data_IF_845449698909
#
_entry.id   IF_845449698909
#
_cell.length_a   1.000
_cell.length_b   1.000
_cell.length_c   1.000
_cell.angle_alpha   90.00
_cell.angle_beta   90.00
_cell.angle_gamma   90.00
#
_symmetry.space_group_name_H-M   'P 1'
#
loop_
_entity.id
_entity.type
_entity.pdbx_description
1 polymer ?
#
# COMPACT_ATOMS: atom_id res chain seq x y z
N UNK A 1 -19.87 -33.60 14.56
CA UNK A 1 -19.28 -32.31 14.29
C UNK A 1 -17.30 -32.21 14.05
N UNK A 2 -17.09 -33.39 14.47
CA UNK A 2 -15.81 -33.75 13.85
C UNK A 2 -15.59 -33.11 12.01
N UNK A 3 -16.48 -33.94 11.33
CA UNK A 3 -16.84 -33.81 9.91
C UNK A 3 -16.91 -32.61 9.59
N UNK A 4 -17.94 -31.41 10.43
CA UNK A 4 -18.10 -30.11 9.83
C UNK A 4 -16.80 -29.77 10.08
N UNK A 5 -15.59 -29.16 11.31
CA UNK A 5 -14.59 -28.78 11.47
C UNK A 5 -13.54 -28.90 10.73
N UNK A 6 -13.90 -30.18 10.02
CA UNK A 6 -12.67 -30.68 8.65
C UNK A 6 -13.13 -30.26 7.31
N UNK A 7 -14.17 -29.95 7.26
CA UNK A 7 -14.85 -29.12 5.96
C UNK A 7 -14.20 -27.68 5.68
N UNK A 8 -14.63 -27.26 6.96
CA UNK A 8 -14.37 -25.81 6.97
C UNK A 8 -12.95 -25.43 6.79
N UNK A 9 -12.11 -25.92 7.60
CA UNK A 9 -10.39 -26.60 7.89
C UNK A 9 -9.93 -26.77 6.39
N UNK A 10 -10.71 -27.74 5.63
CA UNK A 10 -10.27 -27.52 4.16
C UNK A 10 -10.57 -26.71 3.13
N UNK A 11 -11.93 -25.66 2.86
CA UNK A 11 -12.60 -24.95 2.53
C UNK A 11 -11.58 -23.48 2.63
N UNK A 12 -10.98 -23.33 3.81
CA UNK A 12 -10.11 -22.23 4.23
C UNK A 12 -9.02 -22.52 3.45
N UNK A 13 -8.71 -23.64 3.06
CA UNK A 13 -7.45 -23.65 1.88
C UNK A 13 -7.03 -23.33 0.32
N UNK A 14 -8.47 -23.56 0.43
CA UNK A 14 -9.18 -23.23 -1.27
C UNK A 14 -9.81 -21.84 -1.08
N UNK A 15 -8.84 -20.87 -0.35
CA UNK A 15 -9.85 -19.47 -0.71
C UNK A 15 -8.94 -18.98 -2.31
N UNK A 16 -9.93 -18.39 -3.02
CA UNK A 16 -9.64 -18.19 -4.20
C UNK A 16 -8.79 -17.09 -4.02
N UNK A 17 -7.63 -17.07 -5.37
CA UNK A 17 -6.99 -15.81 -5.27
C UNK A 17 -7.72 -14.55 -6.02
N UNK A 18 -7.87 -14.19 -4.75
CA UNK A 18 -8.67 -12.70 -4.84
C UNK A 18 -7.96 -12.02 -5.68
N UNK A 19 -8.82 -11.54 -7.03
CA UNK A 19 -7.89 -11.30 -8.08
C UNK A 19 -7.45 -9.43 -7.26
N UNK A 20 -6.13 -8.93 -7.52
CA UNK A 20 -5.61 -8.06 -6.22
C UNK A 20 -6.35 -6.73 -7.05
N UNK A 21 -6.83 -5.66 -6.32
CA UNK A 21 -7.08 -4.20 -7.14
C UNK A 21 -6.14 -3.34 -6.77
N UNK A 22 -5.27 -2.86 -7.66
CA UNK A 22 -4.39 -1.54 -7.34
C UNK A 22 -4.97 -0.58 -7.77
N UNK A 23 -4.53 0.92 -7.23
CA UNK A 23 -4.15 1.86 -8.01
C UNK A 23 -3.35 1.63 -9.22
N UNK A 24 -3.64 2.78 -9.98
CA UNK A 24 -2.75 3.22 -11.42
C UNK A 24 -2.27 4.55 -12.04
N UNK A 25 -1.62 5.34 -11.16
CA UNK A 25 -1.47 6.29 -12.15
C UNK A 25 0.16 6.59 -12.13
N UNK A 26 0.47 7.61 -12.41
CA UNK A 26 1.88 8.62 -12.34
C UNK A 26 1.75 10.25 -12.75
N UNK A 27 2.77 10.59 -11.97
CA UNK A 27 3.28 11.90 -12.39
C UNK A 27 4.81 12.16 -12.12
N UNK A 28 4.80 13.64 -12.98
CA UNK A 28 6.36 14.19 -12.20
C UNK A 28 5.96 15.45 -12.42
N UNK A 29 7.07 16.43 -11.11
CA UNK A 29 6.30 17.38 -11.25
C UNK A 29 6.79 18.54 -12.58
N UNK A 30 5.59 19.05 -12.75
CA UNK A 30 6.31 20.23 -14.00
C UNK A 30 5.44 19.13 -15.39
N UNK A 31 5.50 17.94 -15.24
CA UNK A 31 4.98 17.27 -16.40
C UNK A 31 4.04 15.92 -15.79
N UNK A 32 2.84 16.20 -15.70
CA UNK A 32 1.73 15.29 -15.50
C UNK A 32 0.72 15.94 -14.95
N UNK A 33 -0.50 15.35 -14.08
CA UNK A 33 -1.65 15.52 -12.99
C UNK A 33 -1.27 15.52 -11.86
N UNK A 34 -1.28 16.85 -11.07
CA UNK A 34 -1.20 16.28 -9.87
C UNK A 34 -2.09 15.47 -8.70
N UNK A 35 -2.90 14.75 -9.26
CA UNK A 35 -3.79 14.44 -8.83
C UNK A 35 -3.63 12.65 -8.63
N UNK A 36 -2.49 12.59 -8.83
CA UNK A 36 -1.91 10.52 -8.55
C UNK A 36 -1.56 10.98 -6.81
N UNK A 37 -1.04 11.72 -6.62
CA UNK A 37 -1.05 12.22 -5.14
C UNK A 37 -1.53 11.74 -3.94
N UNK A 38 -3.07 12.41 -3.90
CA UNK A 38 -4.17 11.84 -3.82
C UNK A 38 -5.08 10.37 -4.51
N UNK A 39 -4.88 9.31 -4.60
CA UNK A 39 -5.84 8.48 -5.66
C UNK A 39 -7.31 8.53 -5.26
N UNK A 40 -7.71 9.04 -4.20
CA UNK A 40 -9.22 9.07 -3.76
C UNK A 40 -9.77 10.15 -4.10
N UNK A 41 -9.35 11.20 -4.80
CA UNK A 41 -9.69 12.47 -5.18
C UNK A 41 -9.87 12.70 -7.21
N UNK A 42 -9.82 11.56 -7.46
CA UNK A 42 -10.26 11.22 -8.75
C UNK A 42 -9.80 11.02 -9.86
N UNK A 43 -8.54 10.94 -9.98
CA UNK A 43 -7.86 10.37 -11.43
C UNK A 43 -6.98 9.45 -11.18
N UNK A 44 -6.70 8.43 -10.35
CA UNK A 44 -5.88 7.44 -10.18
C UNK A 44 -6.64 5.64 -10.69
N UNK A 45 -6.74 5.45 -11.62
CA UNK A 45 -7.37 4.30 -12.16
C UNK A 45 -7.19 3.39 -11.34
N UNK A 46 -8.28 2.58 -11.07
CA UNK A 46 -8.63 0.93 -10.22
C UNK A 46 -8.11 0.17 -11.49
N UNK A 47 -6.86 -1.00 -11.46
CA UNK A 47 -6.32 -1.65 -12.22
C UNK A 47 -7.05 -3.18 -11.54
N UNK A 48 -7.37 -4.11 -12.42
CA UNK A 48 -7.50 -5.58 -11.53
C UNK A 48 -5.86 -6.06 -12.13
N UNK A 49 -5.06 -6.63 -10.96
CA UNK A 49 -3.57 -6.91 -11.37
C UNK A 49 -3.92 -8.72 -11.77
N UNK A 50 -3.06 -9.24 -11.84
CA UNK A 50 -2.71 -10.25 -12.51
C UNK A 50 -2.33 -11.39 -11.67
N UNK A 51 -2.92 -12.73 -11.07
CA UNK A 51 -2.20 -13.46 -10.16
C UNK A 51 -0.65 -13.22 -9.72
N UNK A 52 -0.66 -13.27 -7.94
CA UNK A 52 0.80 -12.85 -7.44
C UNK A 52 1.24 -12.02 -7.57
N UNK A 53 0.96 -10.82 -7.96
CA UNK A 53 1.52 -9.24 -8.47
C UNK A 53 1.43 -8.84 -6.54
N UNK A 54 1.65 -7.42 -7.17
CA UNK A 54 1.70 -6.86 -5.87
C UNK A 54 1.09 -5.11 -6.13
N UNK A 55 0.51 -4.65 -5.47
CA UNK A 55 0.66 -2.95 -5.43
C UNK A 55 1.68 -2.27 -4.85
N UNK A 56 2.15 -1.40 -5.66
CA UNK A 56 3.16 -0.81 -5.65
C UNK A 56 3.03 0.69 -5.78
N UNK A 57 3.87 1.62 -4.93
CA UNK A 57 3.97 2.67 -5.01
C UNK A 57 5.40 3.10 -4.90
N UNK A 58 5.92 4.28 -5.49
CA UNK A 58 7.01 4.53 -5.57
C UNK A 58 7.01 6.01 -5.80
N UNK A 59 7.90 6.65 -5.32
CA UNK A 59 8.25 7.98 -5.39
C UNK A 59 9.55 8.45 -5.58
N UNK A 60 10.05 9.98 -5.73
CA UNK A 60 11.20 10.30 -6.03
C UNK A 60 11.16 11.80 -5.09
N UNK A 61 11.98 11.61 -4.53
CA UNK A 61 11.81 13.11 -3.87
C UNK A 61 13.40 13.75 -3.87
N UNK A 62 13.76 15.40 -3.96
CA UNK A 62 14.50 16.18 -4.25
C UNK A 62 14.68 17.00 -2.29
N UNK A 63 15.85 17.16 -1.56
CA UNK A 63 15.22 17.90 -0.52
C UNK A 63 13.55 17.86 0.49
N UNK A 64 13.19 16.40 0.05
CA UNK A 64 12.06 16.65 1.07
C UNK A 64 10.63 16.71 0.05
N UNK A 65 10.48 17.37 -0.61
CA UNK A 65 9.58 17.07 -2.30
C UNK A 65 9.49 16.31 -2.56
N UNK A 66 8.40 15.53 -2.95
CA UNK A 66 7.93 14.78 -4.32
C UNK A 66 8.14 15.17 -5.46
N UNK A 67 8.81 14.63 -5.94
CA UNK A 67 9.17 15.15 -7.77
C UNK A 67 8.57 13.99 -8.32
N UNK A 68 8.51 13.17 -8.37
CA UNK A 68 7.65 11.86 -9.20
C UNK A 68 7.08 10.77 -8.16
N UNK A 69 5.88 10.75 -8.58
CA UNK A 69 5.00 9.53 -8.08
C UNK A 69 4.63 8.74 -9.00
N UNK A 70 4.71 6.90 -8.96
CA UNK A 70 4.24 6.40 -9.49
C UNK A 70 3.41 5.21 -9.14
N UNK A 71 2.08 4.81 -9.01
CA UNK A 71 1.62 3.58 -8.57
C UNK A 71 1.09 2.24 -9.75
N UNK A 72 1.61 1.17 -9.37
CA UNK A 72 1.26 0.17 -10.57
C UNK A 72 1.06 -1.16 -10.10
N UNK A 73 0.62 -2.40 -10.65
CA UNK A 73 0.78 -3.43 -10.29
C UNK A 73 2.24 -4.23 -10.80
N UNK A 74 2.78 -4.78 -9.71
CA UNK A 74 4.18 -5.17 -10.36
C UNK A 74 4.40 -6.87 -9.63
N UNK A 75 4.99 -7.37 -11.01
CA UNK A 75 5.30 -9.18 -10.31
C UNK A 75 5.92 -8.98 -9.43
N UNK A 76 7.48 -8.23 -9.19
CA UNK A 76 8.23 -8.27 -8.32
C UNK A 76 8.46 -6.49 -7.98
N UNK A 77 8.86 -6.69 -6.53
CA UNK A 77 8.58 -5.76 -5.75
C UNK A 77 9.55 -5.60 -4.63
N UNK A 78 10.24 -4.28 -4.26
CA UNK A 78 11.28 -3.90 -3.33
C UNK A 78 10.48 -2.92 -2.51
N UNK A 79 10.60 -2.80 -1.27
CA UNK A 79 10.27 -2.29 -0.05
C UNK A 79 11.43 -1.61 0.52
N UNK A 80 11.66 -0.19 0.18
CA UNK A 80 12.92 0.72 0.79
C UNK A 80 12.82 1.86 0.40
N UNK A 81 13.97 2.98 0.59
CA UNK A 81 14.43 3.78 0.33
C UNK A 81 16.14 4.11 0.00
N UNK A 82 16.07 4.72 -1.13
CA UNK A 82 17.90 4.38 -1.21
C UNK A 82 18.16 5.99 -1.45
N UNK A 83 19.21 6.61 -1.13
CA UNK A 83 19.61 7.92 -1.78
C UNK A 83 20.27 8.26 -2.44
N UNK A 84 20.15 8.77 -4.06
CA UNK A 84 21.05 8.69 -4.85
C UNK A 84 21.08 9.79 -5.71
N UNK A 85 22.49 10.83 -6.09
CA UNK A 85 23.12 12.13 -6.24
C UNK A 85 21.82 13.23 -5.52
N UNK A 86 21.39 13.03 -4.91
CA UNK A 86 20.87 13.83 -3.29
C UNK A 86 19.21 13.57 -3.94
N UNK A 87 18.65 12.97 -4.62
CA UNK A 87 17.41 12.51 -4.71
C UNK A 87 16.99 11.49 -3.50
N UNK A 88 15.97 10.75 -3.22
CA UNK A 88 15.22 9.73 -2.34
C UNK A 88 14.55 9.41 -2.78
N UNK A 89 15.04 7.82 -3.02
CA UNK A 89 14.17 7.15 -4.37
C UNK A 89 13.61 5.81 -2.91
N UNK A 90 11.88 5.69 -2.79
CA UNK A 90 11.47 5.16 -2.33
C UNK A 90 10.39 4.42 -3.40
N UNK A 91 10.31 2.96 -2.48
CA UNK A 91 9.24 2.15 -3.54
C UNK A 91 8.37 1.20 -1.91
N UNK A 92 7.39 1.50 -2.07
CA UNK A 92 6.38 0.69 -1.20
C UNK A 92 5.66 -0.46 -1.99
N UNK A 93 5.31 -2.00 -1.27
CA UNK A 93 5.05 -2.97 -1.93
C UNK A 93 3.52 -3.85 -0.89
N UNK A 94 2.60 -4.32 -0.94
CA UNK A 94 1.54 -4.51 -0.47
C UNK A 94 0.63 -5.41 -1.21
N UNK A 95 0.26 -6.09 -0.66
CA UNK A 95 -0.81 -7.25 -1.16
C UNK A 95 -2.36 -6.97 -0.62
N UNK A 96 -2.91 -6.14 -0.59
CA UNK A 96 -4.09 -5.97 -0.14
C UNK A 96 -5.23 -5.47 -1.43
N UNK A 97 -6.07 -5.24 -1.69
CA UNK A 97 -6.68 -4.34 -2.44
C UNK A 97 -6.51 -2.90 -1.88
N UNK A 98 -6.43 -1.54 -2.97
CA UNK A 98 -6.30 -0.75 -2.83
C UNK A 98 -5.05 -0.56 -1.92
N UNK A 99 -3.79 -0.89 -1.34
CA UNK A 99 -3.20 -0.87 -0.56
C UNK A 99 -2.11 0.12 -1.13
N UNK A 100 -1.82 0.14 -2.02
CA UNK A 100 -0.89 1.14 -2.84
C UNK A 100 -1.42 2.79 -2.43
N UNK A 101 -2.55 3.27 -1.84
CA UNK A 101 -3.00 4.42 -1.85
C UNK A 101 -2.91 5.13 -0.58
N UNK A 102 -2.36 4.74 0.21
CA UNK A 102 -1.66 5.57 1.37
C UNK A 102 -0.05 6.04 0.84
N UNK A 103 0.41 7.31 1.47
CA UNK A 103 1.37 7.36 1.69
C UNK A 103 2.05 6.55 2.81
N UNK A 104 4.11 6.46 2.49
CA UNK A 104 4.36 5.57 3.63
C UNK A 104 4.08 6.12 4.63
N UNK A 105 3.11 5.52 5.88
CA UNK A 105 3.31 5.74 6.81
C UNK A 105 4.52 4.74 7.77
N UNK A 106 5.52 5.13 7.96
CA UNK A 106 6.48 4.64 8.90
C UNK A 106 5.61 3.96 10.14
N UNK A 107 5.62 2.61 9.82
CA UNK A 107 4.61 1.96 11.12
C UNK A 107 5.33 1.70 12.53
N UNK A 108 5.17 3.01 13.10
CA UNK A 108 5.89 3.10 14.44
C UNK A 108 4.86 2.46 15.16
N UNK A 109 6.00 1.03 15.92
CA UNK A 109 5.18 0.36 16.62
C UNK A 109 4.84 0.98 17.67
N UNK A 110 5.15 2.07 18.47
CA UNK A 110 4.97 2.80 19.56
C UNK A 110 3.75 3.77 19.48
N UNK A 111 4.11 4.44 18.24
CA UNK A 111 2.52 5.41 18.09
C UNK A 111 1.57 4.03 18.30
N UNK A 112 1.45 3.03 18.01
CA UNK A 112 0.37 1.98 17.63
C UNK A 112 -0.52 1.90 19.15
N UNK A 113 0.96 1.31 19.68
CA UNK A 113 0.55 0.91 21.07
C UNK A 113 0.19 2.13 21.85
N UNK A 114 0.74 3.60 21.84
CA UNK A 114 0.55 4.34 22.94
C UNK A 114 -0.94 4.74 22.76
N UNK A 115 -1.47 4.34 21.53
CA UNK A 115 -2.74 5.29 20.63
C UNK A 115 -3.89 4.04 21.32
N UNK A 116 -3.43 2.50 21.33
CA UNK A 116 -4.13 1.87 21.61
C UNK A 116 -4.28 2.07 23.19
N UNK A 117 -3.39 1.69 24.61
CA UNK A 117 -3.35 2.14 25.71
C UNK A 117 -4.31 3.29 26.27
N UNK A 118 -4.30 4.73 25.43
CA UNK A 118 -5.17 6.25 25.72
C UNK A 118 -6.56 5.42 25.53
N UNK A 119 -6.56 4.83 24.49
CA UNK A 119 -8.31 4.64 24.34
C UNK A 119 -8.89 4.32 25.07
N UNK A 120 -7.91 2.45 25.48
CA UNK A 120 -8.18 1.66 26.82
C UNK A 120 -8.78 2.59 28.02
N UNK A 121 -7.59 3.49 28.36
CA UNK A 121 -7.73 4.37 29.45
C UNK A 121 -8.54 5.11 29.50
N UNK A 122 -9.27 5.98 28.67
CA UNK A 122 -10.39 6.73 28.00
C UNK A 122 -11.59 6.04 28.29
N UNK A 123 -11.59 4.72 27.92
CA UNK A 123 -12.58 3.47 28.05
C UNK A 123 -13.03 3.29 29.53
N UNK A 124 -12.32 3.61 30.25
CA UNK A 124 -12.21 3.30 31.85
C UNK A 124 -12.51 4.28 32.62
N UNK A 125 -12.48 5.37 32.17
CA UNK A 125 -12.48 7.12 33.00
C UNK A 125 -14.23 7.48 32.42
#
# INVERSE_FOLDING_TARGET
MKLVIFAITLAAVFAPSIALTCHSCGYLIGVGDYDCDDPFLGQAENVTCPDNYYCKKGTISNGGTITALERSCEPECSTGCIDFLGSKLCGYCCRSDFCNSATNVQFNSVTFLTTLVTSIVIMFH
#
